data_IF_411207348409
#
_entry.id   IF_411207348409
#
_cell.length_a   1.000
_cell.length_b   1.000
_cell.length_c   1.000
_cell.angle_alpha   90.00
_cell.angle_beta   90.00
_cell.angle_gamma   90.00
#
_symmetry.space_group_name_H-M   'P 1'
#
loop_
_entity.id
_entity.type
_entity.pdbx_description
1 polymer ?
#
# COMPACT_ATOMS: atom_id res chain seq x y z
N UNK A 1 -5.16 13.93 -10.75
CA UNK A 1 -5.12 15.18 -11.22
C UNK A 1 -5.74 16.42 -10.86
N UNK A 2 -7.10 15.56 -9.93
CA UNK A 2 -7.85 16.98 -9.49
C UNK A 2 -7.67 16.62 -8.12
N UNK A 3 -7.20 15.93 -7.81
CA UNK A 3 -7.12 15.27 -6.28
C UNK A 3 -6.05 16.58 -5.63
N UNK A 4 -6.26 17.42 -4.57
CA UNK A 4 -5.95 18.31 -3.69
C UNK A 4 -6.10 19.86 -4.10
N UNK A 5 -6.86 20.04 -5.34
CA UNK A 5 -7.25 20.93 -5.54
C UNK A 5 -8.54 21.74 -4.86
N UNK A 6 -8.14 22.75 -4.24
CA UNK A 6 -9.10 23.31 -3.31
C UNK A 6 -10.82 23.92 -4.69
N UNK A 7 -11.83 23.78 -4.10
CA UNK A 7 -12.61 23.80 -4.89
C UNK A 7 -13.40 22.98 -5.76
N UNK A 8 -12.27 21.95 -5.84
CA UNK A 8 -12.68 21.11 -7.08
C UNK A 8 -12.79 19.54 -6.15
N UNK A 9 -11.31 19.17 -5.69
CA UNK A 9 -12.08 18.12 -4.43
C UNK A 9 -12.10 18.68 -3.26
N UNK A 10 -12.94 17.96 -2.49
CA UNK A 10 -13.59 18.38 -1.04
C UNK A 10 -12.98 17.62 -0.08
N UNK A 11 -11.55 16.52 -0.04
CA UNK A 11 -10.77 16.31 0.58
C UNK A 11 -10.39 17.57 1.64
N UNK A 12 -9.80 17.09 3.14
CA UNK A 12 -10.15 15.70 3.57
C UNK A 12 -11.94 14.70 4.07
N UNK A 13 -12.78 16.34 3.69
CA UNK A 13 -14.49 15.93 4.09
C UNK A 13 -14.59 14.49 3.52
N UNK A 14 -14.38 14.40 2.27
CA UNK A 14 -15.01 13.17 1.37
C UNK A 14 -14.15 12.47 1.50
N UNK A 15 -13.57 11.18 0.83
CA UNK A 15 -13.00 10.48 0.19
C UNK A 15 -13.04 10.75 -1.12
N UNK A 16 -11.29 10.12 -1.88
CA UNK A 16 -11.51 10.52 -3.02
C UNK A 16 -12.14 10.17 -4.22
N UNK A 17 -12.42 8.94 -3.75
CA UNK A 17 -12.85 7.95 -4.43
C UNK A 17 -15.09 8.34 -4.51
N UNK A 18 -15.09 8.98 -3.60
CA UNK A 18 -16.54 9.34 -4.00
C UNK A 18 -16.55 10.88 -4.31
N UNK A 19 -15.54 11.24 -4.81
CA UNK A 19 -15.59 12.36 -5.28
C UNK A 19 -15.70 12.94 -6.85
N UNK A 20 -17.10 13.68 -7.27
CA UNK A 20 -18.03 14.44 -8.66
C UNK A 20 -16.62 15.35 -9.36
N UNK A 21 -15.59 15.23 -9.07
CA UNK A 21 -14.27 15.94 -9.02
C UNK A 21 -13.36 14.96 -9.25
N UNK A 22 -13.13 13.93 -9.28
CA UNK A 22 -12.91 12.47 -9.56
C UNK A 22 -11.81 12.90 -10.60
N UNK A 23 -10.79 12.66 -10.91
CA UNK A 23 -9.76 12.35 -12.48
C UNK A 23 -8.50 11.65 -12.09
N UNK A 24 -8.36 10.34 -11.71
CA UNK A 24 -7.38 9.38 -11.85
C UNK A 24 -6.74 9.70 -12.81
N UNK A 25 -4.82 9.91 -12.28
CA UNK A 25 -4.05 9.41 -13.59
C UNK A 25 -4.21 8.31 -14.48
N UNK A 26 -4.61 7.90 -15.47
CA UNK A 26 -4.70 6.39 -16.16
C UNK A 26 -3.33 6.03 -15.86
N UNK A 27 -2.70 5.04 -16.10
CA UNK A 27 -1.69 4.34 -16.33
C UNK A 27 -1.78 3.92 -17.97
N UNK A 28 -0.26 4.66 -17.96
CA UNK A 28 0.03 4.80 -19.74
C UNK A 28 1.39 4.36 -19.68
N UNK A 29 1.95 4.17 -21.02
CA UNK A 29 3.42 3.46 -21.31
C UNK A 29 4.18 5.14 -20.74
N UNK A 30 3.87 6.51 -20.57
CA UNK A 30 4.57 6.99 -19.76
C UNK A 30 5.08 7.11 -18.95
N UNK A 31 4.04 6.96 -17.90
CA UNK A 31 3.43 6.47 -16.27
C UNK A 31 4.65 5.72 -16.05
N UNK A 32 4.24 4.54 -16.85
CA UNK A 32 5.78 3.02 -16.48
C UNK A 32 6.83 3.45 -16.87
N UNK A 33 7.43 4.53 -17.70
CA UNK A 33 8.51 4.50 -18.31
C UNK A 33 9.06 5.57 -16.96
N UNK A 34 8.07 6.60 -16.85
CA UNK A 34 8.60 7.67 -15.47
C UNK A 34 9.08 6.97 -14.50
N UNK A 35 8.01 6.01 -13.63
CA UNK A 35 8.44 5.17 -12.61
C UNK A 35 9.57 4.32 -12.55
N UNK A 36 10.11 3.64 -13.98
CA UNK A 36 11.35 2.97 -14.03
C UNK A 36 12.65 3.76 -14.55
N UNK A 37 12.35 4.91 -14.61
CA UNK A 37 13.29 5.95 -14.90
C UNK A 37 13.71 6.68 -13.52
N UNK A 38 12.52 6.54 -12.36
CA UNK A 38 12.54 7.27 -11.27
C UNK A 38 12.40 9.15 -11.47
N UNK A 39 11.91 9.16 -12.57
CA UNK A 39 11.86 10.52 -12.32
C UNK A 39 10.37 11.11 -13.69
N UNK A 40 9.41 12.12 -13.86
CA UNK A 40 8.64 12.27 -14.80
C UNK A 40 9.37 12.75 -16.24
N UNK A 41 9.36 11.79 -17.27
CA UNK A 41 9.36 11.68 -18.28
C UNK A 41 8.82 13.19 -19.07
N UNK A 42 7.62 13.44 -18.62
CA UNK A 42 6.87 14.86 -19.33
C UNK A 42 7.56 16.06 -18.93
N UNK A 43 7.79 15.95 -17.46
CA UNK A 43 8.51 17.45 -17.36
C UNK A 43 9.51 17.55 -17.07
N UNK A 44 10.51 17.95 -18.41
CA UNK A 44 11.92 18.00 -18.07
C UNK A 44 12.36 19.42 -17.01
N UNK A 45 11.72 19.56 -16.13
CA UNK A 45 12.36 20.75 -15.35
C UNK A 45 12.27 20.32 -13.75
N UNK A 46 11.20 19.20 -13.81
CA UNK A 46 11.23 18.37 -12.15
C UNK A 46 11.47 17.52 -11.81
N UNK A 47 12.90 17.23 -11.15
CA UNK A 47 13.79 16.19 -10.66
C UNK A 47 12.93 16.02 -9.50
N UNK A 48 11.32 15.59 -9.76
CA UNK A 48 10.85 14.81 -8.59
C UNK A 48 10.83 13.77 -9.04
N UNK A 49 11.09 12.77 -7.81
CA UNK A 49 10.92 11.14 -7.55
C UNK A 49 9.70 10.61 -8.39
N UNK A 50 9.50 9.79 -9.26
CA UNK A 50 8.13 9.57 -10.05
C UNK A 50 7.94 8.27 -9.47
N UNK A 51 7.33 7.72 -8.64
CA UNK A 51 6.75 6.40 -8.26
C UNK A 51 5.07 6.22 -8.33
N UNK A 52 4.94 5.00 -8.76
CA UNK A 52 3.82 3.96 -8.67
C UNK A 52 3.58 2.75 -7.88
N UNK A 53 2.30 2.55 -7.02
CA UNK A 53 2.51 1.45 -6.63
C UNK A 53 1.00 1.07 -7.37
N UNK A 54 1.48 -0.31 -7.25
CA UNK A 54 0.61 -1.77 -7.68
C UNK A 54 0.17 -2.21 -6.70
N UNK A 55 -1.32 -2.47 -6.11
CA UNK A 55 -1.70 -3.37 -5.28
C UNK A 55 -2.67 -4.34 -5.82
N UNK A 56 -2.01 -5.71 -6.37
CA UNK A 56 -2.99 -6.88 -6.92
C UNK A 56 -4.31 -7.03 -6.04
N UNK A 57 -5.37 -6.53 -6.68
CA UNK A 57 -6.75 -7.13 -5.50
C UNK A 57 -7.31 -7.91 -6.61
N UNK A 58 -8.32 -8.91 -5.77
CA UNK A 58 -9.44 -9.44 -7.21
C UNK A 58 -10.65 -8.04 -6.54
N UNK A 59 -11.79 -8.38 -7.74
CA UNK A 59 -12.80 -7.97 -8.27
C UNK A 59 -13.71 -7.08 -7.00
N UNK A 60 -13.83 -8.27 -6.00
CA UNK A 60 -14.49 -8.10 -4.88
C UNK A 60 -13.17 -6.91 -3.75
N UNK A 61 -12.59 -6.73 -3.80
CA UNK A 61 -11.81 -6.10 -2.91
C UNK A 61 -10.59 -6.87 -2.20
N UNK A 62 -10.51 -8.19 -2.06
CA UNK A 62 -9.92 -9.37 -1.36
C UNK A 62 -8.38 -9.62 -2.31
N UNK A 63 -7.58 -10.31 -1.41
CA UNK A 63 -6.40 -10.75 -1.58
C UNK A 63 -6.10 -11.95 -1.74
N UNK A 64 -5.52 -12.75 -2.07
CA UNK A 64 -4.78 -13.91 -1.79
C UNK A 64 -3.40 -14.02 -0.75
N UNK A 65 -2.89 -13.09 -1.10
CA UNK A 65 -1.29 -12.62 -0.63
C UNK A 65 -1.28 -11.42 0.01
N UNK A 66 -0.71 -10.50 1.59
CA UNK A 66 -0.77 -9.68 1.68
C UNK A 66 0.88 -9.74 2.47
N UNK A 67 1.30 -8.76 2.44
CA UNK A 67 2.68 -8.54 2.88
C UNK A 67 2.67 -7.96 3.73
N UNK A 68 2.95 -8.05 5.44
CA UNK A 68 3.00 -6.72 6.12
C UNK A 68 4.59 -6.79 6.77
N UNK A 69 5.23 -5.60 6.57
CA UNK A 69 6.17 -4.55 6.20
C UNK A 69 6.32 -3.94 7.76
N UNK A 70 6.93 -4.58 9.14
CA UNK A 70 7.23 -3.96 10.34
C UNK A 70 8.54 -3.44 10.32
N UNK A 71 8.37 -1.69 9.97
CA UNK A 71 9.65 -0.68 10.26
C UNK A 71 9.21 -0.16 11.62
N UNK A 72 10.99 0.07 12.50
CA UNK A 72 11.32 0.84 13.26
C UNK A 72 11.32 -0.24 14.58
N UNK A 73 11.87 0.65 15.89
CA UNK A 73 12.64 0.21 17.05
C UNK A 73 11.14 -0.76 17.24
N UNK A 74 10.97 -2.26 18.08
CA UNK A 74 10.14 -2.21 18.50
C UNK A 74 9.44 -3.25 17.66
N UNK A 75 9.86 -3.64 16.12
CA UNK A 75 9.16 -4.43 15.34
C UNK A 75 9.13 -6.46 15.99
N UNK A 76 10.07 -6.51 16.58
CA UNK A 76 10.25 -8.13 16.97
C UNK A 76 8.65 -8.28 18.14
N UNK A 77 8.14 -6.73 18.79
CA UNK A 77 6.63 -7.05 19.70
C UNK A 77 5.81 -6.96 18.94
N UNK A 78 6.12 -6.00 17.86
CA UNK A 78 5.09 -5.84 16.71
C UNK A 78 4.55 -6.44 16.29
N UNK A 79 5.52 -7.59 15.50
CA UNK A 79 5.66 -8.94 14.52
C UNK A 79 4.76 -10.31 15.85
N UNK A 80 5.29 -10.10 17.22
CA UNK A 80 5.30 -11.02 18.13
C UNK A 80 3.20 -11.08 18.23
N UNK A 81 2.74 -9.75 18.56
CA UNK A 81 1.35 -9.33 18.62
C UNK A 81 0.93 -9.93 17.81
N UNK A 82 1.08 -9.43 16.73
CA UNK A 82 0.16 -9.52 14.99
C UNK A 82 0.38 -11.17 14.98
N UNK A 83 1.02 -12.26 14.95
CA UNK A 83 1.33 -13.18 14.88
C UNK A 83 0.33 -13.98 16.10
N UNK A 84 0.20 -13.47 17.35
CA UNK A 84 -0.51 -14.30 17.95
C UNK A 84 -2.15 -13.42 17.78
N UNK A 85 -2.02 -12.52 17.02
CA UNK A 85 -3.30 -12.30 16.79
C UNK A 85 -4.12 -13.19 15.12
N UNK A 86 -3.21 -13.31 14.68
CA UNK A 86 -3.31 -14.04 13.81
C UNK A 86 -3.65 -15.38 13.83
N UNK A 87 -3.27 -15.89 14.94
CA UNK A 87 -3.45 -17.03 15.82
C UNK A 87 -4.80 -17.22 16.40
N UNK A 88 -4.94 -16.37 16.88
CA UNK A 88 -6.78 -16.37 16.97
C UNK A 88 -7.52 -16.16 16.22
N UNK A 89 -7.69 -15.54 15.40
CA UNK A 89 -8.34 -14.98 14.06
C UNK A 89 -8.55 -16.79 13.24
N UNK A 90 -7.46 -17.63 13.41
CA UNK A 90 -7.37 -18.83 12.67
C UNK A 90 -6.31 -18.73 11.18
N UNK A 91 -5.97 -17.19 10.81
CA UNK A 91 -5.66 -16.80 10.07
C UNK A 91 -4.51 -17.66 9.71
N UNK A 92 -3.61 -18.27 8.47
CA UNK A 92 -2.39 -18.75 8.55
C UNK A 92 -1.48 -17.46 7.95
N UNK A 93 -0.41 -17.05 8.83
CA UNK A 93 0.79 -16.23 8.81
C UNK A 93 2.35 -16.66 8.67
N UNK A 94 2.92 -16.15 8.20
CA UNK A 94 4.85 -16.85 8.13
C UNK A 94 5.13 -15.34 8.37
N UNK A 95 6.45 -15.79 9.73
CA UNK A 95 7.16 -14.65 9.69
C UNK A 95 8.61 -15.11 8.74
N UNK A 96 9.16 -14.19 7.84
CA UNK A 96 10.26 -13.62 7.71
C UNK A 96 10.94 -12.71 8.22
N UNK A 97 12.41 -12.88 8.69
CA UNK A 97 13.27 -12.07 9.03
C UNK A 97 14.56 -11.85 7.89
N UNK A 98 14.52 -10.38 7.23
CA UNK A 98 15.52 -10.64 6.25
C UNK A 98 16.24 -9.31 7.13
N UNK A 99 17.95 -9.57 7.40
CA UNK A 99 18.91 -9.18 8.04
C UNK A 99 18.39 -8.44 8.77
N UNK A 100 19.49 -8.38 10.07
CA UNK A 100 20.01 -8.28 11.26
C UNK A 100 19.93 -7.04 11.75
N UNK A 101 19.89 -6.17 10.59
CA UNK A 101 20.16 -4.46 10.53
C UNK A 101 18.33 -3.98 9.93
N UNK A 102 17.30 -4.07 11.11
CA UNK A 102 15.86 -3.21 10.51
C UNK A 102 15.38 -3.38 9.48
N UNK A 103 14.71 -4.50 9.36
CA UNK A 103 13.16 -4.88 8.40
C UNK A 103 12.79 -5.88 8.96
N UNK A 104 12.08 -6.04 9.19
CA UNK A 104 11.09 -7.54 9.30
C UNK A 104 10.05 -7.45 8.09
N UNK A 105 10.43 -8.14 7.35
CA UNK A 105 9.20 -8.65 5.91
C UNK A 105 8.37 -9.74 6.52
N UNK A 106 6.93 -9.83 6.59
CA UNK A 106 6.24 -10.71 6.81
C UNK A 106 5.41 -11.09 6.01
N UNK A 107 5.52 -12.42 4.92
CA UNK A 107 4.89 -12.73 3.88
C UNK A 107 3.56 -13.84 4.33
N UNK A 108 2.65 -13.71 4.17
CA UNK A 108 1.10 -14.26 4.38
C UNK A 108 0.87 -14.74 3.35
N UNK A 109 0.17 -15.63 3.02
CA UNK A 109 -0.81 -16.58 2.47
C UNK A 109 -1.78 -17.33 2.95
N UNK A 110 -2.75 -16.66 2.27
CA UNK A 110 -4.22 -17.11 2.79
C UNK A 110 -5.30 -18.32 1.86
N UNK A 111 -5.69 -19.07 2.61
CA UNK A 111 -6.93 -20.30 2.02
C UNK A 111 -7.94 -19.47 1.95
N UNK A 112 -8.39 -18.26 2.23
CA UNK A 112 -9.72 -17.44 1.37
C UNK A 112 -8.75 -16.26 1.32
N UNK A 113 -9.78 -16.00 0.51
CA UNK A 113 -9.42 -13.90 0.48
C UNK A 113 -9.84 -12.98 1.36
N UNK A 114 -8.38 -12.31 2.26
CA UNK A 114 -8.77 -11.30 2.96
C UNK A 114 -9.82 -9.80 2.35
N UNK A 115 -10.17 -9.40 3.28
CA UNK A 115 -10.93 -8.00 2.77
C UNK A 115 -9.76 -6.90 3.19
N UNK A 116 -9.71 -5.99 2.59
CA UNK A 116 -8.65 -5.01 3.15
C UNK A 116 -9.32 -3.63 4.21
N UNK A 117 -8.86 -3.97 5.58
CA UNK A 117 -9.61 -2.38 6.17
C UNK A 117 -8.42 -1.61 6.73
N UNK A 118 -8.58 -0.54 7.05
CA UNK A 118 -7.50 0.85 7.36
C UNK A 118 -7.92 1.03 8.42
N UNK A 119 -7.67 0.75 9.77
CA UNK A 119 -6.80 1.02 11.11
C UNK A 119 -5.67 1.93 10.76
N UNK A 120 -5.72 2.72 11.80
CA UNK A 120 -4.58 4.16 12.05
C UNK A 120 -3.27 2.96 12.02
N UNK A 121 -2.19 4.30 11.32
CA UNK A 121 -0.59 4.00 11.19
C UNK A 121 0.01 2.97 11.26
N UNK A 122 -0.86 1.65 10.54
CA UNK A 122 0.29 0.73 10.44
C UNK A 122 -0.32 0.23 8.85
N UNK A 123 0.76 0.16 7.65
CA UNK A 123 0.59 -0.14 6.07
C UNK A 123 0.48 -1.21 6.14
N UNK A 124 -0.77 -1.75 6.14
CA UNK A 124 -1.14 -3.31 5.60
C UNK A 124 -0.59 -3.35 4.25
N UNK A 125 0.65 -3.61 3.98
CA UNK A 125 1.07 -3.58 2.52
C UNK A 125 0.74 -5.01 2.22
N UNK A 126 0.64 -4.79 0.38
CA UNK A 126 0.52 -6.02 0.13
C UNK A 126 2.16 -6.58 -0.55
#
# INVERSE_FOLDING_TARGET
RKEWIKGLCRKPKIKCHDCESRDFVPVTDEVIESHLLGGDVSMKRSKRDYTIGVYPLLQDETCWFLAVDFDKEGWMEDVSVYMDTCRSYKVPAYLNVLDQEMEGMSDFSFRNPLRLGWHDNSALLC
#
